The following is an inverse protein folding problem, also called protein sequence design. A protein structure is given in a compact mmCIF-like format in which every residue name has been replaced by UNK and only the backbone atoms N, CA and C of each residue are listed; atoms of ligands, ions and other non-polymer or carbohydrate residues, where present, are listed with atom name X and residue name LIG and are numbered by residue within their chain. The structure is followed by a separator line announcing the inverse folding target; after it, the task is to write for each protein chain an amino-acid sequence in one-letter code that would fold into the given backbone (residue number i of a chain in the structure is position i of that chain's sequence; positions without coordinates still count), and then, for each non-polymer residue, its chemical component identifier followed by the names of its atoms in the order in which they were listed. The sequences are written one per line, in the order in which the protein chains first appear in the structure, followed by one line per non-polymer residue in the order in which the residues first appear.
data_IF_725135846747
#
_entry.id   IF_725135846747
#
_cell.length_a   1.000
_cell.length_b   1.000
_cell.length_c   1.000
_cell.angle_alpha   90.00
_cell.angle_beta   90.00
_cell.angle_gamma   90.00
#
_symmetry.space_group_name_H-M   'P 1'
#
loop_
_entity.id
_entity.type
_entity.pdbx_description
1 polymer ?
#
# COMPACT_ATOMS: atom_id res chain seq x y z
N UNK A 1 -2.68 -10.21 35.79
CA UNK A 1 -3.85 -10.38 34.88
C UNK A 1 -2.66 -8.88 33.98
N UNK A 2 -2.06 -9.12 33.37
CA UNK A 2 -0.97 -8.12 32.47
C UNK A 2 -2.45 -7.51 31.51
N UNK A 3 -2.56 -6.04 31.52
CA UNK A 3 -3.50 -5.57 30.69
C UNK A 3 -2.19 -4.85 29.76
N UNK A 4 -2.86 -5.27 28.50
CA UNK A 4 -2.29 -4.82 27.55
C UNK A 4 -1.48 -3.45 27.77
N UNK A 5 0.05 -3.97 27.27
CA UNK A 5 1.50 -2.83 27.25
C UNK A 5 1.18 -1.82 26.38
N UNK A 6 -0.51 -0.93 26.11
CA UNK A 6 -0.55 -0.12 24.95
C UNK A 6 0.61 1.41 25.52
N UNK A 7 1.03 2.04 24.64
CA UNK A 7 1.60 3.27 24.62
C UNK A 7 1.46 4.38 25.42
N UNK A 8 -0.25 4.45 25.58
CA UNK A 8 -1.32 5.16 26.46
C UNK A 8 -0.54 5.05 27.67
N UNK A 9 -0.42 3.27 28.06
CA UNK A 9 -0.21 2.87 29.24
C UNK A 9 0.93 3.16 29.78
N UNK A 10 1.94 3.02 29.05
CA UNK A 10 3.27 3.42 29.26
C UNK A 10 3.81 4.68 29.70
N UNK A 11 3.13 5.89 28.84
CA UNK A 11 3.28 7.11 29.31
C UNK A 11 2.30 7.30 30.33
N UNK A 12 1.22 7.12 30.65
CA UNK A 12 0.67 7.55 32.22
C UNK A 12 0.99 6.74 32.84
N UNK A 13 1.62 5.80 32.90
CA UNK A 13 2.67 4.98 34.00
C UNK A 13 3.99 6.41 34.16
N UNK A 14 4.99 6.02 33.09
CA UNK A 14 5.79 6.99 33.40
C UNK A 14 5.85 8.29 34.05
N UNK A 15 4.64 9.37 33.56
CA UNK A 15 4.38 10.28 34.38
C UNK A 15 3.91 10.12 36.08
N UNK A 16 3.20 9.24 35.64
CA UNK A 16 2.79 8.54 37.83
C UNK A 16 4.05 8.45 38.55
N UNK A 17 5.25 7.92 37.74
CA UNK A 17 6.34 7.87 38.62
C UNK A 17 6.80 9.04 38.54
N UNK A 18 7.26 10.12 37.45
CA UNK A 18 7.50 11.24 37.69
C UNK A 18 6.65 11.92 38.86
N UNK A 19 5.46 12.36 38.72
CA UNK A 19 5.06 12.74 39.61
C UNK A 19 5.17 12.18 41.44
N UNK A 20 5.26 10.88 41.39
CA UNK A 20 5.56 10.44 42.86
C UNK A 20 7.01 11.00 43.49
N UNK A 21 8.09 10.96 42.41
CA UNK A 21 9.26 11.91 42.80
C UNK A 21 9.12 12.66 43.06
N UNK A 22 8.59 13.92 42.06
CA UNK A 22 8.26 15.12 42.73
C UNK A 22 7.69 15.19 43.56
N UNK A 23 6.61 14.68 43.99
CA UNK A 23 5.42 15.08 44.92
C UNK A 23 6.25 14.36 46.58
N UNK A 24 7.28 13.89 46.42
CA UNK A 24 7.93 13.77 47.56
C UNK A 24 7.99 14.63 48.71
N UNK A 25 7.36 14.21 49.79
CA UNK A 25 7.45 15.50 51.10
C UNK A 25 9.00 15.98 51.46
N UNK A 26 8.70 17.16 51.65
CA UNK A 26 10.20 17.43 51.79
C UNK A 26 10.29 16.86 53.08
N UNK A 27 11.82 16.43 53.78
CA UNK A 27 11.96 16.01 54.71
C UNK A 27 13.07 17.18 55.64
N UNK A 28 12.90 17.81 56.61
CA UNK A 28 13.75 18.23 57.36
C UNK A 28 15.37 17.90 57.12
N UNK A 29 16.04 18.65 56.75
CA UNK A 29 17.76 18.10 56.76
C UNK A 29 18.04 17.16 57.50
N UNK A 30 19.02 16.50 58.04
CA UNK A 30 19.58 16.32 58.79
C UNK A 30 20.80 17.45 59.60
N UNK A 31 21.42 18.30 58.57
CA UNK A 31 21.93 19.31 59.32
C UNK A 31 21.22 20.26 60.19
N UNK A 32 19.64 20.59 59.35
CA UNK A 32 18.95 21.53 60.32
C UNK A 32 18.61 20.85 62.24
N UNK A 33 18.32 19.39 61.50
CA UNK A 33 18.19 18.70 62.84
C UNK A 33 19.52 18.70 63.77
N UNK A 34 20.62 18.56 63.48
CA UNK A 34 21.59 18.32 64.36
C UNK A 34 21.63 20.01 64.78
N UNK A 35 21.62 20.97 64.16
CA UNK A 35 21.98 22.32 64.50
C UNK A 35 20.65 23.02 65.73
N UNK A 36 19.70 22.05 65.79
CA UNK A 36 18.56 22.14 66.73
C UNK A 36 19.57 20.82 68.10
N UNK A 37 20.10 20.44 67.49
CA UNK A 37 20.78 19.33 68.70
C UNK A 37 22.10 19.95 69.53
N UNK A 38 22.67 20.76 68.43
CA UNK A 38 24.34 21.37 68.68
C UNK A 38 24.17 22.55 69.76
N UNK A 39 23.10 23.00 69.57
CA UNK A 39 22.83 23.99 70.89
C UNK A 39 22.27 23.70 72.44
N UNK A 40 22.48 22.25 72.43
CA UNK A 40 22.25 22.24 74.12
C UNK A 40 23.49 22.12 75.26
N UNK A 41 24.69 22.38 74.54
CA UNK A 41 25.31 22.28 75.13
C UNK A 41 26.38 23.18 76.24
N UNK A 42 25.94 24.55 76.18
CA UNK A 42 26.34 25.69 77.21
C UNK A 42 24.74 26.19 78.40
N UNK A 43 24.29 25.13 79.18
CA UNK A 43 23.99 25.40 80.90
C UNK A 43 23.40 26.64 81.23
N UNK A 44 22.70 27.35 80.76
CA UNK A 44 22.10 28.40 81.62
C UNK A 44 20.60 29.69 81.36
N UNK A 45 19.62 28.20 80.66
CA UNK A 45 18.11 29.32 80.98
C UNK A 45 17.07 28.09 81.10
N UNK A 46 17.05 26.90 81.82
CA UNK A 46 17.17 25.45 81.45
C UNK A 46 15.76 25.48 82.58
N UNK A 47 14.74 26.32 82.46
CA UNK A 47 13.25 26.04 82.86
C UNK A 47 12.37 27.39 82.21
N UNK A 48 12.88 28.10 81.40
CA UNK A 48 12.07 28.92 80.52
C UNK A 48 11.62 28.43 79.16
N UNK A 49 13.42 28.02 78.86
CA UNK A 49 13.13 27.27 77.32
C UNK A 49 13.05 25.82 77.07
N UNK A 50 12.78 24.84 78.12
CA UNK A 50 12.28 24.01 77.83
C UNK A 50 10.74 23.70 77.22
N UNK A 51 9.84 24.68 77.81
CA UNK A 51 8.63 24.99 77.12
C UNK A 51 8.81 25.68 76.34
N UNK A 52 9.19 26.81 75.98
CA UNK A 52 9.44 27.41 74.90
C UNK A 52 10.27 26.85 73.56
N UNK A 53 11.05 26.06 73.50
CA UNK A 53 11.79 25.52 72.53
C UNK A 53 11.21 23.88 72.22
N UNK A 54 10.21 23.18 73.46
CA UNK A 54 9.31 21.94 73.07
C UNK A 54 8.41 22.50 72.25
N UNK A 55 8.08 23.75 72.76
CA UNK A 55 6.55 24.82 71.71
C UNK A 55 7.13 24.75 70.30
N UNK A 56 8.43 25.15 69.87
CA UNK A 56 9.11 25.83 69.03
C UNK A 56 9.41 24.78 67.90
N UNK A 57 10.35 23.11 68.45
CA UNK A 57 10.14 22.26 67.88
C UNK A 57 8.96 21.93 67.25
N UNK A 58 7.75 21.43 67.96
CA UNK A 58 6.24 21.43 67.65
C UNK A 58 5.86 22.17 66.92
N UNK A 59 6.09 23.23 66.97
CA UNK A 59 5.56 24.40 65.85
C UNK A 59 6.38 24.29 64.46
N UNK A 60 8.38 24.23 64.27
CA UNK A 60 8.51 23.71 63.37
C UNK A 60 8.15 22.22 62.78
N UNK A 61 8.01 21.56 63.33
CA UNK A 61 7.35 20.13 63.06
C UNK A 61 5.63 20.19 62.85
N UNK A 62 5.19 21.32 63.04
CA UNK A 62 3.69 21.14 63.21
C UNK A 62 3.45 22.18 61.71
N UNK A 63 4.23 23.12 61.72
CA UNK A 63 4.21 23.61 60.08
C UNK A 63 4.81 23.46 59.04
N UNK A 64 5.68 21.82 59.24
CA UNK A 64 6.44 21.17 58.52
C UNK A 64 5.58 20.23 57.89
N UNK A 65 4.73 19.48 58.87
CA UNK A 65 3.38 18.85 58.33
C UNK A 65 2.18 19.80 57.53
N UNK A 66 1.45 20.50 57.91
CA UNK A 66 0.96 21.89 57.31
C UNK A 66 1.35 22.16 55.72
N UNK A 67 2.60 22.11 55.61
CA UNK A 67 3.42 22.73 54.53
C UNK A 67 3.27 21.11 53.76
N UNK A 68 3.41 20.33 54.04
CA UNK A 68 3.54 18.72 53.86
C UNK A 68 2.24 18.24 53.10
N UNK A 69 1.01 18.55 53.75
CA UNK A 69 0.02 18.79 53.58
C UNK A 69 -0.92 19.64 52.55
N UNK A 70 -0.37 20.64 52.80
CA UNK A 70 -0.57 21.44 51.32
C UNK A 70 -0.25 21.28 50.23
N UNK A 71 1.02 21.29 50.08
CA UNK A 71 1.84 20.63 48.45
C UNK A 71 1.05 19.09 48.69
N UNK A 72 0.67 17.92 49.55
CA UNK A 72 -0.12 17.04 49.00
C UNK A 72 -1.56 17.25 48.47
N UNK A 73 -2.44 18.75 48.94
CA UNK A 73 -3.23 18.92 48.72
C UNK A 73 -2.87 19.61 47.21
N UNK A 74 -2.22 20.00 46.89
CA UNK A 74 -2.15 20.73 45.71
C UNK A 74 -1.47 19.44 44.51
N UNK A 75 -1.23 18.65 44.95
CA UNK A 75 -0.78 17.24 44.04
C UNK A 75 -1.33 16.89 43.53
N UNK A 76 -2.51 16.62 44.98
CA UNK A 76 -3.67 15.57 44.36
C UNK A 76 -4.66 16.53 43.42
N UNK A 77 -4.71 17.80 43.58
CA UNK A 77 -5.61 18.94 42.96
C UNK A 77 -5.30 19.04 41.23
N UNK A 78 -3.40 19.12 41.12
CA UNK A 78 -3.19 19.48 39.63
C UNK A 78 -2.88 18.30 39.17
N UNK A 79 -2.33 17.38 39.77
CA UNK A 79 -2.32 15.71 39.14
C UNK A 79 -3.48 14.78 39.51
N UNK A 80 -4.27 15.25 38.94
CA UNK A 80 -5.48 14.24 38.73
C UNK A 80 -5.56 13.10 38.05
N UNK A 81 -5.82 12.59 38.39
CA UNK A 81 -5.84 10.83 37.18
C UNK A 81 -6.60 11.17 35.96
N UNK A 82 -7.21 12.18 35.86
CA UNK A 82 -8.01 12.38 34.63
C UNK A 82 -6.93 12.88 33.86
N UNK A 83 -6.60 14.20 34.66
CA UNK A 83 -5.58 15.36 34.11
C UNK A 83 -4.23 14.69 33.35
N UNK A 84 -3.37 13.36 34.21
CA UNK A 84 -2.55 12.71 33.67
C UNK A 84 -3.06 12.05 32.43
N UNK A 85 -4.07 11.15 32.26
CA UNK A 85 -4.50 10.54 31.02
C UNK A 85 -4.41 11.54 30.27
N UNK A 86 -5.20 12.70 30.09
CA UNK A 86 -5.65 13.56 28.82
C UNK A 86 -4.21 13.65 28.63
N UNK A 87 -3.36 14.03 29.35
CA UNK A 87 -1.89 14.61 29.25
C UNK A 87 -0.89 13.56 28.42
N UNK A 88 -1.35 12.55 28.70
CA UNK A 88 -0.45 11.45 28.28
C UNK A 88 -1.16 10.84 26.42
N UNK A 89 -2.25 11.44 26.61
CA UNK A 89 -2.97 11.27 25.34
C UNK A 89 -3.27 12.25 24.29
N UNK A 90 -2.45 13.43 24.93
CA UNK A 90 -2.04 14.61 24.12
C UNK A 90 -0.99 14.40 23.35
N UNK A 91 0.02 14.18 24.11
CA UNK A 91 1.38 13.26 23.83
C UNK A 91 1.01 12.76 22.86
N UNK A 92 0.64 11.48 22.72
CA UNK A 92 0.16 10.80 21.87
C UNK A 92 0.07 11.03 20.86
N UNK A 93 -1.30 12.07 20.52
CA UNK A 93 -2.03 12.53 19.51
C UNK A 93 -0.83 13.27 18.94
N UNK A 94 0.32 14.11 19.70
CA UNK A 94 1.41 15.55 19.44
C UNK A 94 2.35 14.32 18.54
N UNK A 95 2.20 13.04 19.29
CA UNK A 95 3.28 12.07 18.44
C UNK A 95 3.24 11.68 17.35
N UNK A 96 1.76 11.31 17.22
CA UNK A 96 0.61 10.95 15.72
C UNK A 96 1.06 11.78 14.97
N UNK A 97 0.69 13.16 15.33
CA UNK A 97 0.88 14.32 14.38
C UNK A 97 2.45 14.24 14.36
N UNK A 98 3.15 14.55 14.81
CA UNK A 98 4.50 14.57 14.33
C UNK A 98 5.41 13.21 13.79
N UNK A 99 4.20 12.44 14.00
CA UNK A 99 5.21 11.07 13.06
C UNK A 99 4.29 10.58 11.81
N UNK A 100 3.17 10.57 11.83
CA UNK A 100 2.10 11.17 10.37
C UNK A 100 2.96 12.36 9.78
N UNK A 101 4.17 11.98 8.73
CA UNK A 101 3.77 13.02 8.09
C UNK A 101 3.29 13.39 7.22
N UNK A 102 2.92 15.02 7.40
CA UNK A 102 1.90 15.21 6.40
C UNK A 102 1.08 14.70 5.79
N UNK A 103 -0.24 14.18 5.78
CA UNK A 103 -0.88 13.61 4.76
C UNK A 103 -1.81 14.95 4.10
N UNK A 104 -1.65 15.74 4.56
CA UNK A 104 -2.29 16.72 4.00
C UNK A 104 -1.32 17.11 2.50
N UNK A 105 -1.00 16.67 1.84
CA UNK A 105 -0.45 16.36 0.47
C UNK A 105 -0.73 14.91 -0.10
N UNK A 106 -1.95 13.81 0.31
CA UNK A 106 -3.02 13.40 -0.59
C UNK A 106 -3.87 14.07 -1.63
N UNK A 107 -3.32 15.27 -2.09
CA UNK A 107 -4.11 15.93 -3.15
C UNK A 107 -3.33 17.17 -4.02
N UNK A 108 -1.76 17.18 -3.79
CA UNK A 108 -1.20 18.44 -4.27
C UNK A 108 0.33 17.53 -4.95
N UNK A 109 0.18 17.54 -6.55
CA UNK A 109 1.18 17.51 -7.39
C UNK A 109 2.58 16.35 -7.05
N UNK A 110 3.06 15.98 -7.80
CA UNK A 110 3.85 14.94 -8.31
C UNK A 110 4.62 16.55 -8.49
N UNK A 111 6.01 16.58 -7.38
CA UNK A 111 6.97 17.69 -7.24
C UNK A 111 7.95 17.17 -6.04
N UNK A 112 8.93 16.85 -7.36
CA UNK A 112 10.24 17.56 -6.83
C UNK A 112 10.60 18.19 -6.02
N UNK A 113 10.45 18.21 -4.60
CA UNK A 113 11.27 18.20 -3.63
C UNK A 113 12.25 17.11 -3.50
N UNK A 114 13.13 17.84 -4.00
CA UNK A 114 14.51 17.06 -3.91
C UNK A 114 14.70 16.02 -2.98
N UNK A 115 14.12 16.12 -1.79
CA UNK A 115 14.05 15.76 -0.60
C UNK A 115 13.58 14.18 -0.60
N UNK A 116 14.56 13.16 0.45
CA UNK A 116 14.22 11.99 0.45
C UNK A 116 13.81 11.79 1.81
N UNK A 117 12.60 11.04 1.62
CA UNK A 117 11.64 10.86 2.84
C UNK A 117 11.57 9.88 3.62
N UNK A 118 11.24 9.45 5.00
CA UNK A 118 11.19 8.69 5.96
C UNK A 118 10.45 7.29 4.73
N UNK A 119 11.11 6.58 4.37
CA UNK A 119 9.70 5.63 4.00
C UNK A 119 9.94 5.28 2.63
N UNK A 120 10.55 6.41 1.55
CA UNK A 120 10.68 6.03 -0.20
C UNK A 120 11.36 4.84 0.10
N UNK A 121 11.60 4.09 -1.16
CA UNK A 121 12.15 2.71 -1.38
C UNK A 121 13.61 3.40 -2.01
N UNK A 122 14.84 2.74 -1.47
CA UNK A 122 15.91 3.42 -2.22
C UNK A 122 16.85 2.83 -3.65
N UNK A 123 15.34 1.46 -3.36
CA UNK A 123 15.91 0.65 -4.69
C UNK A 123 15.77 1.78 -5.90
N UNK A 124 14.45 2.50 -5.89
CA UNK A 124 14.19 3.27 -7.47
C UNK A 124 15.41 4.42 -7.59
N UNK A 125 15.83 4.12 -9.07
CA UNK A 125 16.67 5.18 -9.35
C UNK A 125 15.86 6.38 -9.19
N UNK A 126 14.94 6.90 -8.87
CA UNK A 126 14.62 8.25 -8.86
C UNK A 126 14.85 8.80 -7.75
N UNK A 127 14.97 7.64 -6.34
CA UNK A 127 15.45 8.34 -5.00
C UNK A 127 16.66 8.07 -4.96
N UNK A 128 17.63 6.73 -5.80
CA UNK A 128 18.90 7.55 -6.29
C UNK A 128 19.69 8.56 -6.78
N UNK A 129 19.16 8.79 -7.54
CA UNK A 129 19.46 10.04 -8.10
C UNK A 129 19.54 11.31 -7.33
N UNK A 130 18.44 11.24 -6.26
CA UNK A 130 17.86 12.02 -5.14
C UNK A 130 19.25 12.24 -4.01
N UNK A 131 19.77 11.25 -3.68
CA UNK A 131 20.50 10.79 -2.97
C UNK A 131 21.95 11.54 -3.42
N UNK A 132 22.51 11.37 -4.63
CA UNK A 132 23.43 11.97 -5.13
C UNK A 132 23.52 13.64 -5.13
N UNK A 133 22.63 13.99 -4.99
CA UNK A 133 21.77 15.56 -4.92
C UNK A 133 21.58 16.20 -3.55
N UNK A 134 21.94 15.51 -2.77
CA UNK A 134 22.13 15.68 -1.26
C UNK A 134 23.15 15.96 -0.63
N UNK A 135 24.02 14.84 -1.22
CA UNK A 135 25.59 15.37 -0.29
C UNK A 135 26.52 16.21 -1.38
N UNK A 136 26.96 17.39 -0.99
CA UNK A 136 28.37 18.32 -1.56
C UNK A 136 29.25 17.32 -1.12
N UNK A 137 29.86 17.78 -2.51
CA UNK A 137 31.24 17.06 -2.58
C UNK A 137 31.73 16.91 -1.32
N UNK A 138 31.82 18.35 -0.71
CA UNK A 138 32.85 18.61 0.33
C UNK A 138 32.43 17.47 1.77
N UNK A 139 31.25 17.23 2.26
CA UNK A 139 31.42 15.78 2.93
C UNK A 139 31.52 14.63 2.98
N UNK A 140 31.81 14.34 1.48
CA UNK A 140 31.85 12.93 0.80
C UNK A 140 33.20 12.15 1.61
N UNK A 141 33.14 11.27 2.17
CA UNK A 141 34.06 10.03 2.85
C UNK A 141 33.98 9.55 1.32
N UNK A 142 35.24 9.09 0.88
CA UNK A 142 35.93 8.36 -0.27
C UNK A 142 35.44 7.03 -0.68
N UNK A 143 34.65 6.44 0.73
CA UNK A 143 33.71 5.21 0.75
C UNK A 143 32.64 5.56 0.49
N UNK A 144 32.00 6.91 0.66
CA UNK A 144 30.34 6.57 0.34
C UNK A 144 30.40 7.12 -1.12
N UNK A 145 31.21 8.20 -1.81
CA UNK A 145 31.17 8.02 -3.15
C UNK A 145 31.60 6.84 -3.95
N UNK A 146 32.37 5.80 -3.60
CA UNK A 146 32.41 4.53 -4.07
C UNK A 146 31.09 3.64 -4.10
N UNK A 147 30.50 3.79 -2.62
CA UNK A 147 29.17 3.35 -2.77
C UNK A 147 28.13 3.47 -3.74
N UNK A 148 27.94 4.65 -3.54
CA UNK A 148 27.08 5.49 -4.52
C UNK A 148 27.51 4.98 -5.97
N UNK A 149 28.42 5.16 -6.50
CA UNK A 149 28.90 4.74 -7.70
C UNK A 149 28.26 2.98 -8.03
N UNK A 150 29.03 2.44 -7.36
CA UNK A 150 28.71 0.75 -7.01
C UNK A 150 27.01 0.82 -6.78
N UNK A 151 25.60 1.71 -6.31
CA UNK A 151 24.59 1.34 -6.39
C UNK A 151 24.20 2.10 -7.64
N UNK A 152 24.55 3.25 -8.27
CA UNK A 152 24.13 3.53 -9.74
C UNK A 152 24.43 2.31 -10.44
N UNK A 153 25.56 1.84 -10.55
CA UNK A 153 25.50 0.82 -11.64
C UNK A 153 25.01 -0.73 -11.57
N UNK A 154 24.34 -0.86 -10.50
CA UNK A 154 23.41 -1.77 -9.96
C UNK A 154 22.21 -1.62 -10.23
N UNK A 155 21.94 -0.08 -10.10
CA UNK A 155 20.69 0.47 -10.49
C UNK A 155 20.36 0.39 -12.17
N UNK A 156 21.15 0.92 -12.86
CA UNK A 156 21.53 0.66 -14.13
C UNK A 156 21.38 -0.62 -14.49
N UNK A 157 22.08 -2.03 -14.37
CA UNK A 157 22.19 -3.03 -14.70
C UNK A 157 20.42 -3.55 -14.47
N UNK A 158 20.19 -3.15 -13.29
CA UNK A 158 18.47 -3.65 -12.54
C UNK A 158 17.29 -3.14 -13.75
N UNK A 159 17.65 -1.83 -14.14
CA UNK A 159 16.67 -1.20 -15.05
C UNK A 159 16.89 -1.73 -16.57
N UNK A 160 18.39 -1.86 -17.54
CA UNK A 160 18.11 -2.90 -18.10
C UNK A 160 17.44 -4.12 -18.33
N UNK A 161 17.75 -5.09 -17.31
CA UNK A 161 17.08 -6.14 -17.08
C UNK A 161 15.75 -6.67 -17.11
N UNK A 162 14.99 -5.03 -16.35
CA UNK A 162 13.58 -4.85 -16.51
C UNK A 162 13.20 -4.57 -17.56
N UNK A 163 13.95 -4.02 -18.38
CA UNK A 163 13.26 -3.44 -19.99
C UNK A 163 13.76 -4.77 -20.67
N UNK A 164 14.56 -5.24 -20.38
CA UNK A 164 14.69 -6.89 -21.40
C UNK A 164 13.60 -8.00 -20.88
N UNK A 165 12.95 -7.62 -19.79
CA UNK A 165 12.26 -8.15 -19.31
C UNK A 165 10.79 -8.43 -19.70
N UNK A 166 10.36 -6.77 -19.86
CA UNK A 166 9.23 -6.37 -20.53
C UNK A 166 9.39 -6.53 -22.23
N UNK A 167 10.31 -6.39 -22.62
CA UNK A 167 10.41 -6.78 -24.13
C UNK A 167 9.72 -8.38 -24.29
N UNK A 168 10.69 -8.94 -23.41
CA UNK A 168 10.30 -10.55 -23.39
C UNK A 168 9.01 -10.79 -23.60
N UNK A 169 8.16 -10.09 -22.14
CA UNK A 169 6.85 -10.36 -22.00
C UNK A 169 5.64 -9.96 -23.06
N UNK A 170 6.05 -8.51 -23.84
CA UNK A 170 6.03 -7.99 -24.92
C UNK A 170 5.62 -9.51 -25.93
N UNK A 171 6.78 -9.46 -26.62
CA UNK A 171 7.07 -10.86 -27.42
C UNK A 171 6.28 -11.99 -27.18
N UNK A 172 5.89 -12.50 -25.82
CA UNK A 172 5.11 -13.40 -25.56
C UNK A 172 3.78 -13.14 -25.78
N UNK A 173 3.25 -12.04 -25.38
CA UNK A 173 1.46 -11.49 -25.60
C UNK A 173 1.17 -11.42 -27.35
N UNK A 174 2.19 -11.19 -28.18
CA UNK A 174 2.55 -11.09 -29.56
C UNK A 174 2.57 -12.71 -30.04
N UNK A 175 3.34 -14.11 -29.48
CA UNK A 175 3.15 -15.38 -29.85
C UNK A 175 1.61 -15.80 -29.14
N UNK A 176 1.17 -15.11 -28.26
CA UNK A 176 0.23 -16.06 -27.38
C UNK A 176 -0.74 -16.83 -28.47
N UNK A 177 -1.08 -15.55 -29.69
CA UNK A 177 -2.22 -16.16 -30.67
C UNK A 177 -1.96 -17.23 -31.48
N UNK A 178 -0.30 -17.21 -31.60
CA UNK A 178 0.34 -18.20 -31.97
C UNK A 178 0.56 -19.45 -31.80
N UNK A 179 -0.07 -19.41 -30.20
CA UNK A 179 -0.11 -21.00 -29.84
C UNK A 179 -1.06 -21.76 -30.06
N UNK A 180 -2.04 -21.08 -30.54
CA UNK A 180 -3.66 -21.71 -31.09
C UNK A 180 -3.88 -21.62 -32.56
N UNK A 181 -3.07 -20.96 -33.66
CA UNK A 181 -3.15 -20.67 -34.71
C UNK A 181 -4.42 -20.98 -35.37
N UNK A 182 -5.31 -22.19 -35.42
CA UNK A 182 -6.05 -22.79 -35.91
C UNK A 182 -7.21 -22.11 -35.22
N UNK A 183 -7.38 -21.64 -34.17
CA UNK A 183 -8.27 -20.95 -33.34
C UNK A 183 -8.12 -19.34 -33.08
N UNK A 184 -7.14 -18.43 -32.95
CA UNK A 184 -7.09 -17.56 -32.92
C UNK A 184 -6.66 -16.23 -34.35
N UNK A 185 -6.02 -16.90 -35.01
CA UNK A 185 -5.22 -16.42 -36.68
C UNK A 185 -6.74 -16.87 -37.52
N UNK A 186 -7.46 -16.57 -37.82
CA UNK A 186 -8.51 -16.16 -38.90
C UNK A 186 -8.63 -17.54 -39.25
N UNK A 187 -9.77 -18.15 -38.67
CA UNK A 187 -10.49 -19.23 -38.91
C UNK A 187 -10.87 -19.75 -40.35
N UNK A 188 -10.64 -18.83 -41.44
CA UNK A 188 -10.97 -18.64 -42.70
C UNK A 188 -9.14 -19.01 -43.58
N UNK A 189 -8.40 -18.94 -42.79
CA UNK A 189 -6.96 -19.49 -43.62
C UNK A 189 -7.25 -19.96 -44.31
N UNK A 190 -6.96 -20.73 -45.84
CA UNK A 190 -6.50 -21.53 -46.37
C UNK A 190 -5.85 -22.68 -46.25
N UNK A 191 -6.40 -23.18 -45.72
CA UNK A 191 -5.36 -24.54 -45.00
C UNK A 191 -5.06 -25.19 -46.17
N UNK A 192 -4.20 -26.34 -46.45
CA UNK A 192 -4.63 -27.30 -47.61
C UNK A 192 -5.76 -28.14 -46.75
N UNK A 193 -5.63 -28.30 -45.53
CA UNK A 193 -6.41 -29.15 -45.19
C UNK A 193 -7.65 -28.43 -44.34
N UNK A 194 -8.47 -27.03 -44.61
CA UNK A 194 -9.19 -26.23 -43.77
C UNK A 194 -10.29 -26.41 -44.71
N UNK A 195 -11.40 -26.15 -43.57
CA UNK A 195 -13.31 -26.59 -44.22
C UNK A 195 -13.72 -26.35 -45.29
N UNK A 196 -12.65 -24.73 -45.89
CA UNK A 196 -13.36 -24.25 -47.46
C UNK A 196 -12.16 -25.03 -48.17
N UNK A 197 -11.19 -25.92 -48.06
CA UNK A 197 -11.15 -27.07 -49.23
C UNK A 197 -11.79 -28.22 -49.36
N UNK A 198 -12.67 -28.44 -48.36
CA UNK A 198 -13.65 -29.46 -48.27
C UNK A 198 -15.09 -29.12 -49.21
N UNK A 199 -15.55 -27.80 -48.62
CA UNK A 199 -16.32 -27.17 -49.52
C UNK A 199 -15.64 -27.27 -50.81
N UNK A 200 -14.74 -26.56 -51.17
CA UNK A 200 -14.63 -26.37 -52.62
C UNK A 200 -14.54 -27.84 -53.05
N UNK A 201 -14.06 -28.71 -52.65
CA UNK A 201 -13.93 -30.31 -52.88
C UNK A 201 -15.42 -30.38 -53.39
N UNK A 202 -16.52 -30.50 -52.40
CA UNK A 202 -17.40 -30.78 -52.72
C UNK A 202 -18.33 -29.81 -53.81
N UNK A 203 -18.21 -28.27 -54.05
CA UNK A 203 -18.26 -27.63 -54.92
C UNK A 203 -18.22 -28.00 -56.14
N UNK A 204 -16.65 -28.72 -56.34
CA UNK A 204 -16.24 -29.46 -58.00
C UNK A 204 -17.16 -30.72 -57.98
N UNK A 205 -17.52 -31.47 -57.42
CA UNK A 205 -18.01 -32.67 -57.22
C UNK A 205 -19.33 -32.04 -58.10
N UNK A 206 -19.92 -31.33 -57.31
CA UNK A 206 -21.28 -30.76 -57.31
C UNK A 206 -20.94 -30.18 -59.40
N UNK A 207 -20.19 -29.59 -59.31
CA UNK A 207 -20.33 -28.77 -60.54
C UNK A 207 -19.97 -29.74 -62.14
N UNK A 208 -19.07 -30.87 -61.35
CA UNK A 208 -18.79 -31.93 -62.18
C UNK A 208 -20.25 -32.85 -62.23
N UNK A 209 -20.91 -33.17 -61.60
CA UNK A 209 -22.49 -33.64 -61.65
C UNK A 209 -23.18 -33.01 -62.53
N UNK A 210 -23.44 -31.36 -62.07
CA UNK A 210 -23.60 -30.74 -63.03
C UNK A 210 -23.98 -30.47 -64.63
N UNK A 211 -22.42 -30.86 -64.39
CA UNK A 211 -22.33 -30.10 -65.81
C UNK A 211 -22.43 -31.88 -66.75
N UNK A 212 -22.06 -32.38 -65.88
CA UNK A 212 -22.80 -34.24 -66.74
C UNK A 212 -23.89 -34.31 -67.02
N UNK A 213 -24.92 -34.02 -65.89
CA UNK A 213 -26.42 -33.95 -66.05
C UNK A 213 -26.75 -32.97 -67.46
N UNK A 214 -26.38 -31.59 -67.32
CA UNK A 214 -26.52 -30.65 -68.31
C UNK A 214 -26.11 -31.21 -69.77
N UNK A 215 -25.05 -32.03 -70.02
CA UNK A 215 -24.13 -32.30 -71.11
C UNK A 215 -25.25 -33.52 -71.86
N UNK A 216 -25.90 -34.60 -70.78
CA UNK A 216 -26.68 -35.43 -70.30
C UNK A 216 -28.05 -35.13 -70.79
N UNK A 217 -28.76 -33.73 -71.10
CA UNK A 217 -29.90 -32.88 -71.08
C UNK A 217 -29.54 -32.81 -72.50
N UNK A 218 -28.48 -32.04 -72.55
CA UNK A 218 -27.94 -31.44 -73.79
C UNK A 218 -28.13 -32.79 -75.33
N UNK A 219 -27.51 -33.26 -74.90
CA UNK A 219 -27.56 -34.72 -75.98
C UNK A 219 -28.90 -35.40 -75.59
N UNK A 220 -29.78 -35.35 -74.83
CA UNK A 220 -31.12 -35.56 -75.03
C UNK A 220 -32.22 -34.82 -75.60
N UNK A 221 -31.89 -33.26 -75.51
CA UNK A 221 -32.09 -32.30 -76.56
C UNK A 221 -32.02 -32.35 -78.18
N UNK A 222 -30.71 -32.47 -78.16
CA UNK A 222 -29.99 -32.74 -79.39
C UNK A 222 -30.63 -34.41 -80.21
N UNK A 223 -30.89 -35.29 -79.48
CA UNK A 223 -31.86 -36.18 -79.69
C UNK A 223 -33.13 -36.53 -80.29
N UNK A 224 -33.82 -35.16 -79.67
CA UNK A 224 -35.59 -34.75 -79.59
C UNK A 224 -35.48 -33.67 -80.64
N UNK A 225 -34.41 -33.34 -81.33
CA UNK A 225 -34.05 -32.32 -82.27
C UNK A 225 -34.22 -32.82 -83.63
N UNK A 226 -34.01 -34.51 -84.09
CA UNK A 226 -33.55 -34.71 -85.27
C UNK A 226 -34.88 -35.87 -85.41
N UNK A 227 -35.84 -35.81 -84.87
CA UNK A 227 -37.12 -36.43 -85.11
C UNK A 227 -38.28 -35.92 -84.48
N UNK A 228 -38.93 -34.80 -85.52
CA UNK A 228 -40.56 -34.45 -86.18
C UNK A 228 -40.59 -32.75 -85.48
N UNK A 229 -41.45 -32.69 -86.27
CA UNK A 229 -41.99 -31.56 -85.43
C UNK A 229 -43.48 -32.25 -84.93
N UNK A 230 -43.91 -31.68 -83.63
CA UNK A 230 -44.22 -31.89 -82.55
C UNK A 230 -44.75 -30.90 -81.89
N UNK A 231 -45.80 -30.81 -81.50
CA UNK A 231 -46.34 -29.43 -80.34
C UNK A 231 -45.46 -29.63 -79.04
N UNK A 232 -44.91 -28.36 -78.60
CA UNK A 232 -44.36 -28.62 -77.03
C UNK A 232 -45.66 -27.45 -76.34
N UNK A 233 -46.44 -27.94 -75.74
CA UNK A 233 -47.33 -27.76 -74.94
C UNK A 233 -46.41 -26.56 -73.64
N UNK A 234 -46.58 -25.04 -73.83
CA UNK A 234 -46.01 -24.52 -73.10
C UNK A 234 -46.51 -24.82 -71.59
N UNK A 235 -45.99 -25.75 -70.67
CA UNK A 235 -46.66 -25.91 -69.51
C UNK A 235 -45.96 -24.62 -68.63
N UNK A 236 -46.71 -24.05 -68.11
CA UNK A 236 -46.78 -22.83 -67.23
C UNK A 236 -45.80 -23.08 -66.34
N UNK A 237 -44.75 -22.83 -65.87
CA UNK A 237 -43.74 -22.72 -64.75
C UNK A 237 -44.26 -22.30 -63.32
N UNK A 238 -45.36 -21.37 -63.12
CA UNK A 238 -45.89 -21.24 -62.58
C UNK A 238 -46.89 -22.24 -61.31
N UNK A 239 -47.07 -23.55 -61.95
CA UNK A 239 -47.74 -24.71 -61.65
C UNK A 239 -46.86 -25.41 -61.12
N UNK A 240 -45.37 -25.54 -61.47
CA UNK A 240 -44.07 -26.16 -60.79
C UNK A 240 -44.01 -25.71 -59.78
N UNK A 241 -43.72 -24.33 -59.61
CA UNK A 241 -43.73 -24.10 -58.54
C UNK A 241 -44.68 -24.11 -57.41
N UNK A 242 -45.66 -23.83 -57.40
CA UNK A 242 -46.69 -24.19 -56.50
C UNK A 242 -46.79 -25.20 -55.94
N UNK A 243 -46.57 -26.38 -56.72
CA UNK A 243 -46.40 -27.92 -56.17
C UNK A 243 -45.57 -27.96 -55.44
N UNK A 244 -44.63 -27.60 -55.87
CA UNK A 244 -43.34 -27.73 -54.45
C UNK A 244 -43.11 -27.10 -53.27
N UNK A 245 -43.91 -25.88 -53.31
CA UNK A 245 -44.16 -25.20 -52.16
C UNK A 245 -45.68 -25.92 -51.13
N UNK A 246 -46.15 -26.81 -51.74
CA UNK A 246 -47.29 -27.70 -50.83
C UNK A 246 -46.95 -28.73 -50.11
N UNK A 247 -45.45 -29.21 -50.53
CA UNK A 247 -44.83 -30.18 -50.02
C UNK A 247 -43.63 -30.25 -49.10
N UNK A 248 -43.57 -29.00 -48.27
CA UNK A 248 -42.86 -28.85 -46.81
C UNK A 248 -44.22 -28.11 -46.23
#
# INVERSE_FOLDING_TARGET
MTGEKTIAALKTNFLRQQIRILSQPLKLSDKAKQRSEFSDNELRDVMLKGVYEGLESKYVDADYIQANQIVRRHNNAVFDRVAVSNVATQIEQLFWYSSEPDDHLAGGELGDDGVLRIGDDLADADNIHKLSTMFDEDEQSTEFAEALALLQDLSEKQQALKRKLERYKRLQRLLEPLENPQQSVQPNLVTRDGPLADELARSKTLGIRVAGGLARRNERGERSSASENGDIDMVDEGQKVAALLKEY
#
